data_IF_965663713184
#
_entry.id   IF_965663713184
#
_cell.length_a   1.000
_cell.length_b   1.000
_cell.length_c   1.000
_cell.angle_alpha   90.00
_cell.angle_beta   90.00
_cell.angle_gamma   90.00
#
_symmetry.space_group_name_H-M   'P 1'
#
loop_
_entity.id
_entity.type
_entity.pdbx_description
1 polymer ?
#
# COMPACT_ATOMS: atom_id res chain seq x y z
N UNK A 1 -9.96 -7.32 4.60
CA UNK A 1 -9.64 -6.47 4.51
C UNK A 1 -8.70 -5.65 5.48
N UNK A 2 -8.40 -4.53 5.44
CA UNK A 2 -6.38 -4.39 6.15
C UNK A 2 -6.91 -2.34 6.47
N UNK A 3 -6.09 -2.25 7.40
CA UNK A 3 -6.23 -0.73 7.39
C UNK A 3 -5.41 -0.01 6.87
N UNK A 4 -5.27 0.59 6.42
CA UNK A 4 -3.91 1.57 5.81
C UNK A 4 -3.81 2.88 6.14
N UNK A 5 -2.64 3.23 6.43
CA UNK A 5 -2.36 4.61 6.80
C UNK A 5 -1.11 4.72 6.06
N UNK A 6 -1.21 6.61 5.20
CA UNK A 6 -0.37 6.95 4.78
C UNK A 6 0.34 8.22 5.28
N UNK A 7 1.87 7.97 6.01
CA UNK A 7 2.35 8.90 6.43
C UNK A 7 3.39 9.94 5.43
N UNK A 8 3.11 11.29 5.55
CA UNK A 8 3.98 12.32 4.80
C UNK A 8 5.68 11.79 5.22
N UNK A 9 6.32 11.77 3.97
CA UNK A 9 7.89 10.89 4.49
C UNK A 9 8.67 12.33 4.72
N UNK A 10 7.73 13.94 4.56
CA UNK A 10 9.14 14.52 4.92
C UNK A 10 8.46 15.26 6.41
N UNK A 11 7.28 14.97 6.97
CA UNK A 11 6.63 15.53 7.91
C UNK A 11 5.97 14.62 8.84
N UNK A 12 6.89 13.51 9.31
CA UNK A 12 5.91 12.18 9.88
C UNK A 12 4.65 12.52 11.07
N UNK A 13 4.69 13.66 11.47
CA UNK A 13 3.40 13.31 12.35
C UNK A 13 1.85 14.04 11.60
N UNK A 14 1.99 14.04 10.13
CA UNK A 14 1.20 14.09 9.31
C UNK A 14 0.85 12.77 8.46
N UNK A 15 -0.17 12.54 8.81
CA UNK A 15 -0.55 11.21 8.42
C UNK A 15 -2.12 11.24 7.63
N UNK A 16 -2.64 10.38 7.26
CA UNK A 16 -3.91 9.91 6.93
C UNK A 16 -4.98 9.29 8.09
N UNK A 17 -5.97 9.23 8.25
CA UNK A 17 -6.17 8.17 9.43
C UNK A 17 -6.16 6.89 8.71
N UNK A 18 -6.75 5.73 9.32
CA UNK A 18 -6.64 4.43 8.95
C UNK A 18 -7.53 4.41 7.71
N UNK A 19 -6.92 3.97 6.87
CA UNK A 19 -8.56 3.69 5.49
C UNK A 19 -8.43 2.30 5.59
N UNK A 20 -9.73 1.81 5.62
CA UNK A 20 -10.13 0.42 5.35
C UNK A 20 -9.66 -0.03 3.41
N UNK A 21 -9.19 -0.90 3.42
CA UNK A 21 -8.32 -0.96 1.63
C UNK A 21 -8.73 -2.47 1.68
N UNK A 22 -9.04 -2.97 0.30
CA UNK A 22 -9.02 -4.24 -0.13
C UNK A 22 -7.51 -4.33 -0.30
N UNK A 23 -6.97 -5.75 0.07
CA UNK A 23 -5.70 -6.10 -0.29
C UNK A 23 -5.96 -6.75 -1.81
N UNK A 24 -5.42 -6.28 -3.21
CA UNK A 24 -5.23 -6.25 -4.26
C UNK A 24 -3.77 -7.39 -4.88
N UNK A 25 -3.66 -8.12 -4.93
CA UNK A 25 -2.93 -9.04 -5.11
C UNK A 25 -2.90 -8.47 -7.33
N UNK A 26 -3.61 -8.20 -7.40
CA UNK A 26 -3.94 -7.98 -9.40
C UNK A 26 -3.11 -6.54 -9.32
N UNK A 27 -3.37 -5.66 -8.77
CA UNK A 27 -2.95 -4.25 -8.38
C UNK A 27 -1.09 -3.95 -8.46
N UNK A 28 -0.37 -3.49 -9.14
CA UNK A 28 0.76 -3.16 -9.07
C UNK A 28 1.14 -2.27 -7.64
N UNK A 29 0.56 -1.10 -7.44
CA UNK A 29 0.61 0.04 -6.50
C UNK A 29 -0.51 -0.47 -5.61
N UNK A 30 -0.68 0.51 -4.92
CA UNK A 30 -1.47 0.92 -3.71
C UNK A 30 -2.30 2.40 -4.18
N UNK A 31 -3.89 2.26 -3.60
CA UNK A 31 -4.32 3.31 -4.13
C UNK A 31 -5.04 3.94 -2.78
N UNK A 32 -5.07 5.46 -2.84
CA UNK A 32 -5.93 5.88 -1.23
C UNK A 32 -6.97 7.25 -1.90
N UNK A 33 -8.04 7.75 -1.08
CA UNK A 33 -8.67 9.02 -1.62
C UNK A 33 -7.18 9.91 -1.84
N UNK A 34 -7.78 10.97 -3.00
CA UNK A 34 -6.90 11.96 -3.11
C UNK A 34 -7.29 12.92 -2.13
N UNK A 35 -8.10 13.18 -1.46
CA UNK A 35 -8.30 14.36 -0.60
C UNK A 35 -7.44 13.90 0.75
N UNK A 36 -7.48 12.74 1.92
CA UNK A 36 -7.39 12.29 2.10
C UNK A 36 -5.31 12.54 1.97
N UNK A 37 -5.39 11.90 1.53
CA UNK A 37 -3.63 12.51 1.05
C UNK A 37 -3.39 13.90 0.63
N UNK A 38 -3.60 14.51 0.17
CA UNK A 38 -3.97 16.36 0.02
C UNK A 38 -3.44 17.09 1.73
N UNK A 39 -4.74 16.08 2.56
CA UNK A 39 -4.83 16.66 4.02
C UNK A 39 -3.67 16.37 4.70
N UNK A 40 -3.05 14.91 4.49
CA UNK A 40 -2.02 14.66 5.43
C UNK A 40 -0.92 15.33 4.53
N UNK A 41 -0.41 16.63 3.37
CA UNK A 41 0.70 17.24 3.11
C UNK A 41 1.16 16.36 2.04
N UNK A 42 0.70 15.16 1.52
CA UNK A 42 1.59 14.79 0.77
C UNK A 42 0.84 15.19 -0.70
N UNK A 43 2.10 15.59 -1.18
CA UNK A 43 1.93 16.14 -2.75
C UNK A 43 1.75 15.26 -4.08
N UNK A 44 1.10 15.40 -5.17
CA UNK A 44 1.68 14.48 -6.41
C UNK A 44 2.82 14.83 -6.99
N UNK A 45 3.95 13.96 -7.47
CA UNK A 45 5.10 14.39 -7.64
C UNK A 45 5.10 14.21 -9.28
N UNK A 46 3.92 13.51 -9.88
CA UNK A 46 3.44 13.11 -11.42
C UNK A 46 2.23 12.36 -11.71
N UNK A 47 2.02 11.85 -12.83
CA UNK A 47 0.70 11.59 -13.37
C UNK A 47 1.78 9.90 -13.61
N UNK A 48 0.38 9.07 -14.31
CA UNK A 48 0.90 8.12 -14.38
C UNK A 48 -0.59 7.38 -15.48
N UNK A 49 -0.16 6.12 -16.34
CA UNK A 49 -1.70 5.71 -17.11
C UNK A 49 -1.61 4.83 -16.28
N UNK A 50 -3.54 4.11 -15.91
CA UNK A 50 -3.44 2.60 -15.72
C UNK A 50 -4.75 2.69 -16.09
N UNK A 51 -4.58 1.15 -16.48
CA UNK A 51 -6.05 0.28 -17.24
C UNK A 51 -6.29 -0.17 -15.78
N UNK A 52 -7.68 0.05 -16.07
CA UNK A 52 -8.78 -0.82 -14.95
C UNK A 52 -9.39 -2.15 -15.46
N UNK A 53 -10.15 -2.36 -14.28
CA UNK A 53 -10.24 -3.94 -14.44
C UNK A 53 -11.37 -3.95 -15.58
N UNK A 54 -12.40 -2.72 -15.59
CA UNK A 54 -13.25 -2.51 -17.05
C UNK A 54 -12.24 -1.97 -18.40
N UNK A 55 -10.94 -2.48 -18.25
CA UNK A 55 -10.40 -2.02 -19.74
C UNK A 55 -10.21 -0.47 -19.72
N UNK A 56 -11.05 0.38 -19.40
CA UNK A 56 -10.92 1.73 -19.15
C UNK A 56 -9.77 2.22 -18.88
N UNK A 57 -9.20 3.26 -19.57
CA UNK A 57 -7.46 3.56 -19.50
C UNK A 57 -7.86 4.93 -18.52
N UNK A 58 -7.39 4.95 -17.79
CA UNK A 58 -7.79 6.34 -16.96
C UNK A 58 -5.84 7.31 -16.39
N UNK A 59 -5.90 8.67 -16.16
CA UNK A 59 -4.95 9.09 -15.89
C UNK A 59 -5.07 9.27 -14.56
N UNK A 60 -3.65 9.52 -13.32
CA UNK A 60 -3.99 9.45 -11.87
C UNK A 60 -2.90 10.11 -11.13
N UNK A 61 -2.58 11.13 -10.36
CA UNK A 61 -1.91 11.72 -9.97
C UNK A 61 -1.41 10.54 -9.00
N UNK A 62 0.40 10.68 -9.25
CA UNK A 62 0.91 9.82 -7.86
C UNK A 62 1.90 10.48 -7.17
N UNK A 63 2.57 9.99 -6.27
CA UNK A 63 3.70 10.54 -5.09
C UNK A 63 3.93 9.38 -4.06
N UNK A 64 4.54 9.79 -3.03
CA UNK A 64 5.06 8.87 -2.23
C UNK A 64 4.99 9.30 -0.92
N UNK A 65 4.22 7.67 -0.42
CA UNK A 65 4.15 7.90 1.02
C UNK A 65 4.81 6.76 2.16
N UNK A 66 5.14 7.13 2.92
CA UNK A 66 5.18 6.09 4.02
C UNK A 66 4.05 5.04 4.26
N UNK A 67 4.12 4.10 3.59
CA UNK A 67 2.59 2.98 4.14
C UNK A 67 2.77 2.04 5.19
N UNK A 68 1.42 1.95 5.94
CA UNK A 68 1.83 1.36 6.99
C UNK A 68 0.55 0.54 7.30
N UNK A 69 0.37 -0.96 7.34
CA UNK A 69 -0.63 -1.63 7.55
C UNK A 69 -0.18 -2.92 8.72
N UNK A 70 -1.25 -3.32 9.52
CA UNK A 70 -0.72 -4.49 10.27
C UNK A 70 0.54 -4.76 11.18
N UNK A 71 1.52 -3.37 11.34
CA UNK A 71 2.17 -3.08 12.17
C UNK A 71 3.62 -3.25 10.84
N UNK A 72 3.28 -3.52 9.75
CA UNK A 72 4.06 -3.59 8.51
C UNK A 72 4.72 -1.84 7.92
N UNK A 73 5.47 -1.34 7.60
CA UNK A 73 5.45 -0.20 6.80
C UNK A 73 7.25 -0.11 5.76
N UNK A 74 6.41 0.58 4.94
CA UNK A 74 7.28 0.44 3.82
C UNK A 74 7.26 2.16 3.31
N UNK A 75 8.19 2.46 2.48
CA UNK A 75 7.67 3.53 1.32
C UNK A 75 7.78 3.56 0.13
N UNK A 76 6.37 3.48 -0.68
CA UNK A 76 6.18 3.37 -1.80
C UNK A 76 5.54 4.71 -2.30
N UNK A 77 4.90 3.94 -3.73
CA UNK A 77 4.18 4.96 -4.46
C UNK A 77 2.95 4.94 -3.96
N UNK A 78 2.31 5.90 -4.11
CA UNK A 78 1.03 5.80 -4.03
C UNK A 78 0.01 6.56 -4.68
N UNK A 79 -1.21 5.81 -5.18
CA UNK A 79 -1.93 6.68 -6.28
C UNK A 79 -3.00 7.47 -5.74
N UNK A 80 -3.27 8.22 -6.43
CA UNK A 80 -4.16 9.58 -5.38
C UNK A 80 -5.43 9.05 -6.52
N UNK A 81 -6.46 8.38 -5.62
CA UNK A 81 -7.86 7.66 -6.35
C UNK A 81 -8.64 8.95 -6.41
N UNK A 82 -9.32 9.08 -7.40
CA UNK A 82 -10.83 9.91 -7.58
C UNK A 82 -11.74 9.19 -6.34
N UNK A 83 -13.17 9.78 -6.71
CA UNK A 83 -13.78 9.43 -6.09
C UNK A 83 -14.48 7.83 -6.25
N UNK A 84 -14.65 7.84 -7.80
CA UNK A 84 -15.56 6.30 -8.30
C UNK A 84 -13.93 5.53 -8.31
N UNK A 85 -12.77 5.63 -7.86
CA UNK A 85 -12.12 4.00 -7.78
C UNK A 85 -11.89 3.52 -6.33
N UNK A 86 -11.58 2.71 -6.53
CA UNK A 86 -11.08 1.47 -4.92
C UNK A 86 -10.39 2.28 -4.28
N UNK A 87 -10.01 2.09 -2.79
CA UNK A 87 -9.15 2.16 -2.52
C UNK A 87 -8.67 0.75 -2.19
N UNK A 88 -7.41 0.39 -2.76
CA UNK A 88 -6.25 -1.01 -2.44
C UNK A 88 -4.52 -0.59 -1.81
N UNK A 89 -4.68 -1.74 -1.62
CA UNK A 89 -2.94 -2.54 -1.43
C UNK A 89 -2.66 -3.10 -2.53
N UNK A 90 -1.56 -2.68 -3.18
CA UNK A 90 -1.23 -3.36 -4.00
C UNK A 90 0.00 -4.24 -3.84
N UNK A 91 0.87 -4.83 -4.94
CA UNK A 91 1.61 -6.09 -4.27
C UNK A 91 3.07 -5.31 -3.91
N UNK A 92 3.35 -3.92 -4.66
CA UNK A 92 4.77 -2.99 -4.39
C UNK A 92 4.41 -3.05 -3.20
N UNK A 93 3.52 -2.67 -2.54
CA UNK A 93 3.83 -2.55 -0.76
C UNK A 93 3.66 -3.94 0.02
N UNK A 94 3.10 -4.31 -0.96
CA UNK A 94 3.38 -5.79 -0.17
C UNK A 94 4.66 -6.52 -0.24
N UNK A 95 5.34 -6.17 -1.02
CA UNK A 95 6.82 -6.34 -1.57
C UNK A 95 7.62 -5.57 -0.26
N UNK A 96 7.28 -4.67 -0.07
CA UNK A 96 7.69 -3.47 0.48
C UNK A 96 8.13 -3.74 2.14
N UNK A 97 6.70 -4.22 2.44
CA UNK A 97 6.50 -4.88 3.69
C UNK A 97 7.28 -6.25 3.94
N UNK A 98 7.67 -7.24 3.10
CA UNK A 98 8.21 -8.27 3.17
C UNK A 98 7.43 -9.12 3.33
N UNK A 99 6.09 -9.10 3.17
CA UNK A 99 4.96 -10.02 3.30
C UNK A 99 4.15 -10.45 2.02
N UNK A 100 3.30 -11.73 1.72
CA UNK A 100 2.43 -12.61 1.19
C UNK A 100 1.14 -12.60 1.77
N UNK A 101 0.42 -12.79 1.20
CA UNK A 101 -0.90 -12.85 1.38
C UNK A 101 -1.26 -14.32 1.45
N UNK A 102 -1.68 -14.89 2.73
CA UNK A 102 -2.25 -16.34 2.37
C UNK A 102 -3.48 -16.01 2.46
N UNK A 103 -4.02 -16.39 1.07
CA UNK A 103 -5.33 -16.62 0.86
C UNK A 103 -6.37 -17.82 1.71
N UNK A 104 -5.85 -18.78 2.00
CA UNK A 104 -6.70 -19.71 2.95
C UNK A 104 -7.02 -19.13 4.52
N UNK A 105 -5.73 -18.20 5.36
CA UNK A 105 -6.18 -17.93 6.54
C UNK A 105 -6.20 -16.49 6.46
N UNK A 106 -6.33 -15.92 5.27
CA UNK A 106 -6.67 -14.34 5.18
C UNK A 106 -5.77 -13.51 5.69
N UNK A 107 -4.35 -13.37 5.69
CA UNK A 107 -3.78 -13.06 6.71
C UNK A 107 -2.08 -12.51 5.81
N UNK A 108 -1.35 -11.57 5.94
CA UNK A 108 -0.35 -11.60 5.58
C UNK A 108 0.93 -12.19 6.03
N UNK A 109 1.91 -12.98 5.45
CA UNK A 109 2.72 -13.47 6.23
C UNK A 109 4.32 -13.32 5.73
N UNK A 110 4.78 -12.62 6.91
CA UNK A 110 5.98 -12.49 6.76
C UNK A 110 6.84 -13.49 5.60
N UNK A 111 8.20 -12.35 4.62
CA UNK A 111 8.61 -13.30 4.14
C UNK A 111 9.67 -13.75 4.61
N UNK A 112 10.89 -13.97 4.50
CA UNK A 112 12.54 -14.27 4.92
C UNK A 112 13.46 -14.30 3.57
N UNK A 113 14.35 -12.77 3.27
CA UNK A 113 15.32 -13.12 2.50
C UNK A 113 16.26 -14.19 2.34
N UNK A 114 16.51 -14.47 1.29
CA UNK A 114 16.89 -15.47 1.48
C UNK A 114 18.78 -15.04 1.12
N UNK A 115 19.24 -13.53 1.43
CA UNK A 115 20.64 -13.70 2.17
C UNK A 115 20.74 -13.18 3.43
N UNK A 116 19.80 -13.55 4.27
CA UNK A 116 19.68 -13.55 5.31
C UNK A 116 20.62 -14.92 5.83
N UNK A 117 21.28 -14.63 7.12
CA UNK A 117 22.43 -15.49 7.46
C UNK A 117 21.30 -17.05 7.38
N UNK A 118 22.33 -18.13 7.96
CA UNK A 118 21.82 -19.15 8.07
C UNK A 118 20.51 -19.41 8.84
N UNK A 119 20.73 -17.88 9.49
CA UNK A 119 19.68 -18.09 10.93
C UNK A 119 18.18 -17.97 10.39
N UNK A 120 17.28 -19.19 10.76
CA UNK A 120 16.05 -19.31 10.35
C UNK A 120 15.60 -17.62 10.98
N UNK A 121 14.56 -17.01 10.14
CA UNK A 121 14.12 -16.38 10.53
C UNK A 121 12.70 -16.20 11.00
N UNK A 122 12.14 -16.29 11.93
CA UNK A 122 10.32 -16.48 12.39
C UNK A 122 9.83 -15.76 11.12
N UNK A 123 8.61 -16.79 10.90
CA UNK A 123 7.30 -16.12 10.34
C UNK A 123 6.26 -15.41 10.84
N UNK A 124 6.09 -14.50 10.69
CA UNK A 124 5.09 -13.65 11.28
C UNK A 124 3.43 -13.46 10.51
N UNK A 125 2.54 -13.92 11.42
CA UNK A 125 1.25 -13.95 10.17
C UNK A 125 0.52 -12.97 11.06
N UNK A 126 -0.14 -12.24 10.09
CA UNK A 126 -1.09 -11.15 10.73
C UNK A 126 -2.41 -11.15 9.74
N UNK A 127 -3.64 -11.04 10.34
CA UNK A 127 -4.92 -11.19 10.10
C UNK A 127 -4.74 -10.32 8.97
N UNK A 128 -5.52 -10.08 7.79
CA UNK A 128 -5.90 -9.23 6.77
C UNK A 128 -7.21 -8.82 6.85
#
# INVERSE_FOLDING_TARGET
MVNLVAINPKEEERRTPPVEVMVDTGSEVSWLPRQILLDAGITPRGKKRFILANKQMVERDIGYAILTAEGYSTIDEIVFAEESDMSLLGVRTLEGFSVMVDNIGHRFVATVSPVATSTQAAITAVAV
#
